data_IF_419210403249
#
_entry.id   IF_419210403249
#
_cell.length_a   1.000
_cell.length_b   1.000
_cell.length_c   1.000
_cell.angle_alpha   90.00
_cell.angle_beta   90.00
_cell.angle_gamma   90.00
#
_symmetry.space_group_name_H-M   'P 1'
#
loop_
_entity.id
_entity.type
_entity.pdbx_description
1 polymer ?
#
# COMPACT_ATOMS: atom_id res chain seq x y z
N UNK A 1 -59.09 -37.75 -36.97
CA UNK A 1 -59.02 -38.39 -35.03
C UNK A 1 -58.23 -37.46 -34.55
N UNK A 2 -57.98 -36.82 -34.39
CA UNK A 2 -58.41 -36.01 -32.91
C UNK A 2 -57.20 -36.61 -31.99
N UNK A 3 -56.51 -35.40 -31.39
CA UNK A 3 -56.53 -34.40 -29.99
C UNK A 3 -55.62 -35.13 -28.98
N UNK A 4 -55.06 -34.14 -28.21
CA UNK A 4 -54.96 -33.06 -27.33
C UNK A 4 -53.48 -33.34 -26.63
N UNK A 5 -52.84 -32.02 -26.74
CA UNK A 5 -51.66 -31.68 -26.09
C UNK A 5 -50.02 -30.73 -26.22
N UNK A 6 -51.10 -29.50 -26.20
CA UNK A 6 -50.04 -28.23 -25.97
C UNK A 6 -49.93 -27.86 -24.76
N UNK A 7 -49.20 -26.77 -23.79
CA UNK A 7 -48.08 -27.35 -23.14
C UNK A 7 -47.70 -26.92 -21.62
N UNK A 8 -47.10 -27.41 -21.65
CA UNK A 8 -46.31 -26.68 -19.87
C UNK A 8 -45.38 -25.18 -20.22
N UNK A 9 -45.86 -24.38 -19.65
CA UNK A 9 -45.07 -23.11 -19.50
C UNK A 9 -44.12 -23.15 -18.03
N UNK A 10 -42.85 -22.96 -17.98
CA UNK A 10 -42.75 -22.60 -16.95
C UNK A 10 -40.73 -21.77 -16.97
N UNK A 11 -40.97 -19.97 -17.05
CA UNK A 11 -40.55 -19.20 -16.14
C UNK A 11 -39.17 -19.61 -15.59
N UNK A 12 -38.48 -18.64 -15.84
CA UNK A 12 -37.86 -17.64 -15.31
C UNK A 12 -36.04 -18.48 -15.15
N UNK A 13 -35.00 -18.20 -15.23
CA UNK A 13 -33.99 -17.95 -14.51
C UNK A 13 -33.19 -17.44 -13.74
N UNK A 14 -33.55 -16.53 -12.39
CA UNK A 14 -33.52 -15.49 -11.52
C UNK A 14 -32.73 -15.74 -10.73
N UNK A 15 -32.16 -16.50 -10.26
CA UNK A 15 -31.53 -17.14 -8.84
C UNK A 15 -29.80 -16.58 -9.22
N UNK A 16 -28.96 -16.11 -10.38
CA UNK A 16 -27.89 -15.99 -10.33
C UNK A 16 -27.60 -14.37 -10.62
N UNK A 17 -28.88 -13.07 -10.65
CA UNK A 17 -28.68 -11.97 -10.75
C UNK A 17 -28.66 -10.96 -9.49
N UNK A 18 -29.64 -11.92 -8.27
CA UNK A 18 -29.48 -11.91 -6.81
C UNK A 18 -28.51 -11.60 -5.68
N UNK A 19 -27.71 -12.64 -6.73
CA UNK A 19 -26.18 -12.60 -5.16
C UNK A 19 -25.52 -11.30 -5.80
N UNK A 20 -25.28 -10.99 -7.27
CA UNK A 20 -24.28 -10.13 -7.28
C UNK A 20 -24.77 -8.70 -6.94
N UNK A 21 -26.49 -8.66 -7.42
CA UNK A 21 -27.08 -7.58 -6.91
C UNK A 21 -27.62 -6.92 -5.51
N UNK A 22 -27.05 -8.07 -4.26
CA UNK A 22 -27.24 -7.83 -3.08
C UNK A 22 -25.76 -7.15 -2.40
N UNK A 23 -24.59 -7.95 -3.17
CA UNK A 23 -23.24 -7.40 -2.98
C UNK A 23 -23.41 -5.90 -3.47
N UNK A 24 -24.15 -5.40 -4.53
CA UNK A 24 -23.93 -4.15 -5.20
C UNK A 24 -25.29 -3.16 -4.32
N UNK A 25 -26.11 -3.71 -3.84
CA UNK A 25 -26.95 -2.71 -2.80
C UNK A 25 -26.14 -2.79 -1.47
N UNK A 26 -25.20 -3.35 -0.58
CA UNK A 26 -24.85 -3.31 0.05
C UNK A 26 -23.47 -2.11 -0.25
N UNK A 27 -23.45 -2.03 -1.34
CA UNK A 27 -22.21 -0.57 -1.65
C UNK A 27 -23.03 0.49 -1.78
N UNK A 28 -24.35 0.70 -2.14
CA UNK A 28 -25.08 1.97 -3.24
C UNK A 28 -26.12 1.92 -1.77
N UNK A 29 -26.63 1.77 -0.68
CA UNK A 29 -27.69 1.98 -0.16
C UNK A 29 -27.29 1.98 1.45
N UNK A 30 -26.61 3.27 1.69
CA UNK A 30 -26.66 3.89 3.38
C UNK A 30 -27.08 5.00 2.76
N UNK A 31 -28.73 5.23 2.94
CA UNK A 31 -29.43 6.54 3.15
C UNK A 31 -30.30 6.29 3.97
N UNK A 32 -29.84 6.98 5.45
CA UNK A 32 -31.38 7.01 6.46
C UNK A 32 -31.25 8.27 5.96
N UNK A 33 -32.41 8.94 6.12
CA UNK A 33 -32.94 10.22 6.60
C UNK A 33 -33.02 10.46 8.28
N UNK A 34 -32.89 11.85 8.75
CA UNK A 34 -33.11 12.37 9.92
C UNK A 34 -32.56 11.57 11.19
N UNK A 35 -31.34 11.70 11.83
CA UNK A 35 -31.37 11.69 13.20
C UNK A 35 -30.61 10.66 13.92
N UNK A 36 -29.18 11.36 13.81
CA UNK A 36 -28.12 10.31 14.73
C UNK A 36 -28.22 9.17 14.92
N UNK A 37 -27.19 7.96 14.50
CA UNK A 37 -26.93 6.86 15.06
C UNK A 37 -24.96 6.42 15.50
N UNK A 38 -25.26 5.40 16.64
CA UNK A 38 -23.74 5.63 16.88
C UNK A 38 -23.01 4.58 15.71
N UNK A 39 -21.60 4.56 15.24
CA UNK A 39 -21.33 3.69 14.29
C UNK A 39 -20.63 3.17 15.33
N UNK A 40 -20.97 1.33 14.72
CA UNK A 40 -20.36 0.31 15.17
C UNK A 40 -20.74 -0.79 14.25
N UNK A 41 -19.97 -1.19 13.27
CA UNK A 41 -19.56 -2.15 12.48
C UNK A 41 -19.95 -3.39 13.02
N UNK A 42 -20.45 -4.30 12.53
CA UNK A 42 -20.32 -6.16 13.16
C UNK A 42 -19.29 -6.36 11.95
N UNK A 43 -17.85 -6.00 13.04
CA UNK A 43 -16.80 -6.82 11.95
C UNK A 43 -16.70 -8.47 11.90
N UNK A 44 -17.47 -8.72 10.36
CA UNK A 44 -16.97 -10.56 10.85
C UNK A 44 -16.93 -10.54 9.00
N UNK A 45 -16.57 -9.69 8.16
CA UNK A 45 -16.46 -10.42 7.08
C UNK A 45 -15.05 -10.20 6.08
N UNK A 46 -13.83 -9.25 6.95
CA UNK A 46 -12.84 -8.51 7.05
C UNK A 46 -11.40 -9.63 7.53
N UNK A 47 -11.93 -11.08 8.08
CA UNK A 47 -10.48 -12.09 8.07
C UNK A 47 -10.52 -13.23 7.97
N UNK A 48 -9.97 -13.52 6.83
CA UNK A 48 -9.43 -14.38 6.06
C UNK A 48 -9.28 -14.49 4.37
N UNK A 49 -7.81 -14.99 4.21
CA UNK A 49 -7.16 -14.89 2.86
C UNK A 49 -8.04 -15.92 2.01
N UNK A 50 -8.89 -16.57 2.98
CA UNK A 50 -8.94 -18.17 2.43
C UNK A 50 -10.21 -18.26 1.91
N UNK A 51 -11.57 -17.09 2.01
CA UNK A 51 -12.84 -17.36 2.11
C UNK A 51 -12.85 -17.18 0.41
N UNK A 52 -13.40 -18.36 -0.32
CA UNK A 52 -13.88 -18.20 -1.67
C UNK A 52 -14.32 -16.95 -2.61
N UNK A 53 -15.17 -15.85 -1.45
CA UNK A 53 -15.80 -14.81 -1.98
C UNK A 53 -14.79 -14.11 -1.67
N UNK A 54 -14.07 -13.69 -1.00
CA UNK A 54 -12.93 -12.62 -0.70
C UNK A 54 -11.66 -12.88 -2.04
N UNK A 55 -11.63 -13.96 -2.48
CA UNK A 55 -10.37 -14.63 -3.37
C UNK A 55 -11.53 -13.52 -4.94
N UNK A 56 -12.66 -14.02 -5.13
CA UNK A 56 -13.66 -13.54 -6.35
C UNK A 56 -13.67 -11.68 -5.99
N UNK A 57 -13.98 -11.54 -5.14
CA UNK A 57 -13.92 -10.40 -4.75
C UNK A 57 -12.39 -9.27 -4.98
N UNK A 58 -11.28 -9.67 -4.47
CA UNK A 58 -10.39 -9.35 -4.64
C UNK A 58 -9.76 -9.71 -6.18
N UNK A 59 -9.93 -10.46 -6.76
CA UNK A 59 -9.96 -10.18 -8.52
C UNK A 59 -10.88 -9.68 -9.25
N UNK A 60 -11.61 -9.28 -9.13
CA UNK A 60 -12.20 -8.46 -9.44
C UNK A 60 -12.19 -7.15 -9.28
N UNK A 61 -11.91 -6.67 -7.90
CA UNK A 61 -10.96 -5.13 -7.45
C UNK A 61 -9.75 -5.28 -8.20
N UNK A 62 -8.92 -6.16 -8.24
CA UNK A 62 -7.44 -5.69 -8.38
C UNK A 62 -7.32 -6.54 -10.24
N UNK A 63 -8.55 -6.52 -11.37
CA UNK A 63 -8.23 -7.09 -12.14
C UNK A 63 -9.16 -6.84 -13.72
N UNK A 64 -10.00 -5.74 -12.95
CA UNK A 64 -11.06 -5.83 -13.93
C UNK A 64 -11.37 -4.26 -13.93
N UNK A 65 -12.70 -3.86 -14.56
CA UNK A 65 -13.20 -2.21 -15.18
C UNK A 65 -13.77 -1.93 -13.57
N UNK A 66 -14.44 -2.95 -13.08
CA UNK A 66 -15.39 -2.83 -11.88
C UNK A 66 -14.44 -2.34 -10.73
N UNK A 67 -13.10 -2.56 -10.78
CA UNK A 67 -12.55 -2.39 -9.36
C UNK A 67 -11.92 -0.59 -9.80
N UNK A 68 -11.45 -0.97 -10.82
CA UNK A 68 -11.10 0.62 -11.85
C UNK A 68 -12.19 1.70 -11.01
N UNK A 69 -13.40 1.27 -11.56
CA UNK A 69 -14.79 1.98 -11.10
C UNK A 69 -14.89 2.59 -9.31
N UNK A 70 -14.50 1.44 -8.76
CA UNK A 70 -14.34 1.50 -7.08
C UNK A 70 -13.37 2.69 -6.76
N UNK A 71 -12.32 2.36 -7.59
CA UNK A 71 -11.15 3.21 -7.04
C UNK A 71 -11.56 4.88 -7.57
N UNK A 72 -12.18 4.38 -8.88
CA UNK A 72 -12.89 6.20 -9.50
C UNK A 72 -13.61 6.93 -8.46
N UNK A 73 -14.59 5.76 -7.53
CA UNK A 73 -15.24 6.31 -6.48
C UNK A 73 -14.86 6.67 -5.16
N UNK A 74 -13.94 6.04 -4.80
CA UNK A 74 -12.91 6.41 -3.67
C UNK A 74 -12.43 7.48 -4.02
N UNK A 75 -11.21 7.57 -5.19
CA UNK A 75 -10.81 9.12 -5.92
C UNK A 75 -11.63 10.38 -5.63
N UNK A 76 -13.42 10.19 -6.22
CA UNK A 76 -13.86 11.13 -5.89
C UNK A 76 -14.43 11.51 -4.78
N UNK A 77 -14.82 10.85 -3.51
CA UNK A 77 -14.60 10.62 -2.35
C UNK A 77 -13.92 11.65 -1.64
N UNK A 78 -12.23 10.78 -1.90
CA UNK A 78 -11.30 11.44 -1.68
C UNK A 78 -11.28 12.95 -1.46
N UNK A 79 -11.37 13.81 -2.94
CA UNK A 79 -11.34 14.65 -2.78
C UNK A 79 -11.68 15.98 -2.56
N UNK A 80 -13.00 15.44 -2.34
CA UNK A 80 -14.41 15.84 -1.37
C UNK A 80 -14.23 16.25 -0.06
N UNK A 81 -13.55 15.06 0.18
CA UNK A 81 -13.12 15.46 2.20
C UNK A 81 -11.70 16.19 2.32
N UNK A 82 -10.69 16.00 1.30
CA UNK A 82 -9.44 16.17 1.60
C UNK A 82 -9.28 17.14 0.01
N UNK A 83 -9.41 18.24 -0.16
CA UNK A 83 -9.52 19.17 -1.41
C UNK A 83 -7.88 18.48 -1.83
N UNK A 84 -7.08 19.22 -1.01
CA UNK A 84 -5.58 19.82 -0.93
C UNK A 84 -4.67 18.30 -0.24
N UNK A 85 -5.41 17.28 -0.12
CA UNK A 85 -4.75 16.00 0.41
C UNK A 85 -4.98 16.21 2.28
N UNK A 86 -4.50 14.58 2.33
CA UNK A 86 -5.23 14.26 3.82
C UNK A 86 -4.16 14.56 4.73
N UNK A 87 -2.42 15.22 4.37
CA UNK A 87 -1.71 15.40 5.02
C UNK A 87 -0.67 17.14 4.25
N UNK A 88 -0.48 17.59 5.45
CA UNK A 88 0.25 18.89 4.28
C UNK A 88 1.86 18.42 4.02
N UNK A 89 1.92 18.49 3.12
CA UNK A 89 3.00 18.42 2.09
C UNK A 89 4.33 18.99 2.87
N UNK A 90 5.48 18.46 3.27
CA UNK A 90 7.04 18.51 2.91
C UNK A 90 8.18 17.77 2.64
N UNK A 91 8.50 18.80 1.42
CA UNK A 91 10.10 18.01 0.97
C UNK A 91 10.56 17.80 1.74
N UNK A 92 11.65 16.63 0.92
CA UNK A 92 12.96 16.52 1.25
C UNK A 92 13.82 16.77 0.16
N UNK A 93 15.01 17.57 0.41
CA UNK A 93 16.20 18.17 -0.76
C UNK A 93 17.17 17.94 0.06
N UNK A 94 17.82 17.51 -0.72
CA UNK A 94 19.04 16.89 -0.82
C UNK A 94 20.03 17.80 -2.25
N UNK A 95 21.47 17.49 -2.33
CA UNK A 95 22.10 18.17 -2.98
C UNK A 95 21.58 18.12 -4.67
N UNK A 96 20.85 18.66 -5.31
CA UNK A 96 20.03 18.59 -6.55
C UNK A 96 19.10 17.67 -6.90
N UNK A 97 18.82 17.16 -5.67
CA UNK A 97 17.45 16.24 -5.56
C UNK A 97 16.33 16.67 -4.67
N UNK A 98 14.93 16.41 -4.90
CA UNK A 98 13.91 16.69 -4.19
C UNK A 98 12.87 15.78 -4.05
N UNK A 99 12.61 15.10 -3.19
CA UNK A 99 11.48 14.17 -2.83
C UNK A 99 10.28 15.00 -2.45
N UNK A 100 9.10 14.92 -3.55
CA UNK A 100 8.17 15.58 -2.74
C UNK A 100 6.86 14.82 -2.42
N UNK A 101 6.49 14.30 -1.71
CA UNK A 101 4.82 13.72 -1.11
C UNK A 101 4.14 14.14 -1.32
N UNK A 102 3.17 13.49 -2.28
CA UNK A 102 2.05 13.87 -2.81
C UNK A 102 0.69 12.89 -1.91
N UNK A 103 -0.03 13.77 -0.97
CA UNK A 103 -1.34 12.96 -0.22
C UNK A 103 -2.09 12.77 -0.85
N UNK A 104 -2.85 11.64 -1.39
CA UNK A 104 -3.71 11.21 -2.30
C UNK A 104 -4.44 10.77 -1.90
N UNK A 105 -5.95 10.26 -2.23
CA UNK A 105 -6.79 9.36 -1.56
C UNK A 105 -7.18 10.09 -0.40
N UNK A 106 -7.43 8.86 0.73
CA UNK A 106 -7.81 8.98 2.32
C UNK A 106 -6.60 8.91 2.97
N UNK A 107 -6.05 8.02 2.32
CA UNK A 107 -4.36 7.86 3.30
C UNK A 107 -3.01 7.52 2.04
N UNK A 108 -3.20 7.72 1.37
CA UNK A 108 -2.48 7.06 0.17
C UNK A 108 -1.18 8.33 0.18
N UNK A 109 -0.07 7.80 0.21
CA UNK A 109 1.17 9.07 -0.94
C UNK A 109 1.36 8.22 -2.21
N UNK A 110 1.41 9.27 -3.01
CA UNK A 110 2.26 9.40 -4.54
C UNK A 110 3.44 10.01 -3.65
N UNK A 111 4.72 9.66 -4.45
CA UNK A 111 6.30 10.55 -4.78
C UNK A 111 6.83 11.31 -6.28
N UNK A 112 6.94 12.40 -6.10
CA UNK A 112 7.47 13.11 -7.47
C UNK A 112 9.13 13.30 -6.86
N UNK A 113 9.85 12.62 -7.33
CA UNK A 113 11.35 12.90 -7.36
C UNK A 113 11.67 13.77 -7.91
N UNK A 114 12.71 14.65 -7.95
CA UNK A 114 12.73 15.67 -8.74
C UNK A 114 14.75 15.87 -8.91
N UNK A 115 14.94 15.64 -9.76
CA UNK A 115 16.54 16.72 -10.50
C UNK A 115 16.27 17.36 -10.34
N UNK A 116 16.78 19.00 -9.59
CA UNK A 116 16.40 19.94 -9.19
C UNK A 116 17.27 20.45 -10.47
N UNK A 117 18.43 20.01 -11.38
CA UNK A 117 19.03 20.64 -12.44
C UNK A 117 18.37 20.49 -13.58
N UNK A 118 17.89 19.16 -13.77
CA UNK A 118 17.88 18.58 -14.86
C UNK A 118 16.68 19.26 -15.24
N UNK A 119 15.60 19.33 -14.28
CA UNK A 119 14.51 19.57 -13.91
C UNK A 119 13.57 18.64 -14.56
N UNK A 120 13.93 17.07 -14.49
CA UNK A 120 13.25 16.21 -14.86
C UNK A 120 12.91 15.26 -13.83
N UNK A 121 11.85 14.84 -13.80
CA UNK A 121 11.29 13.85 -12.62
C UNK A 121 10.73 12.76 -12.99
N UNK A 122 10.69 11.57 -11.65
CA UNK A 122 10.03 10.52 -11.84
C UNK A 122 8.87 10.00 -10.12
N UNK A 123 7.96 9.71 -10.78
CA UNK A 123 6.34 9.68 -9.97
C UNK A 123 6.41 8.45 -9.12
N UNK A 124 6.50 7.88 -8.08
CA UNK A 124 5.95 6.54 -7.67
C UNK A 124 4.62 6.57 -6.95
N UNK A 125 4.26 5.27 -7.53
CA UNK A 125 2.95 4.94 -7.13
C UNK A 125 1.82 6.51 -7.91
N UNK A 126 1.29 6.85 -8.98
CA UNK A 126 0.71 7.97 -9.16
C UNK A 126 -0.78 7.84 -8.94
N UNK A 127 -0.94 7.81 -7.38
CA UNK A 127 -2.35 7.22 -7.41
C UNK A 127 -3.76 8.30 -8.09
N UNK A 128 -3.50 9.49 -7.63
CA UNK A 128 -4.39 10.68 -8.27
C UNK A 128 -3.30 11.28 -9.50
N UNK A 129 -4.20 10.86 -10.58
CA UNK A 129 -3.21 11.46 -11.74
C UNK A 129 -3.24 13.46 -11.71
N UNK A 130 -4.59 13.92 -11.51
CA UNK A 130 -4.69 15.30 -11.15
C UNK A 130 -3.78 15.66 -9.96
N UNK A 131 -3.81 15.62 -9.27
CA UNK A 131 -3.12 15.89 -7.77
C UNK A 131 -1.36 15.90 -8.28
N UNK A 132 -1.19 14.61 -9.04
CA UNK A 132 0.40 14.71 -9.27
C UNK A 132 0.73 15.72 -10.65
N UNK A 133 -0.34 15.70 -11.25
CA UNK A 133 0.11 16.74 -12.86
C UNK A 133 -0.25 18.10 -11.67
N UNK A 134 -0.66 18.55 -10.89
CA UNK A 134 -0.56 19.87 -10.61
C UNK A 134 0.40 20.00 -9.91
N UNK A 135 1.13 19.19 -9.35
CA UNK A 135 2.85 18.85 -8.61
C UNK A 135 3.80 19.20 -9.48
N UNK A 136 3.65 18.61 -10.44
CA UNK A 136 4.69 18.73 -11.93
C UNK A 136 4.52 20.26 -12.33
N UNK A 137 3.04 20.43 -12.66
CA UNK A 137 3.31 21.88 -13.10
C UNK A 137 3.34 22.94 -11.92
N UNK A 138 3.47 22.55 -10.93
CA UNK A 138 3.92 23.45 -9.71
C UNK A 138 5.58 23.43 -9.47
N UNK A 139 5.91 23.01 -9.87
CA UNK A 139 7.46 22.67 -9.98
C UNK A 139 7.95 23.03 -10.88
N UNK A 140 7.38 22.87 -12.40
CA UNK A 140 7.99 23.29 -13.36
C UNK A 140 9.56 22.27 -14.19
N UNK A 141 8.57 21.08 -13.84
CA UNK A 141 9.92 19.63 -14.22
C UNK A 141 8.90 19.17 -15.27
N UNK A 142 9.46 17.92 -15.74
CA UNK A 142 9.19 17.25 -17.03
C UNK A 142 9.22 16.13 -16.52
N UNK A 143 7.69 15.02 -16.27
CA UNK A 143 7.76 13.93 -15.90
C UNK A 143 8.10 12.67 -16.87
N UNK A 144 9.24 12.10 -16.93
CA UNK A 144 10.19 11.04 -17.94
C UNK A 144 9.48 9.62 -17.99
N UNK A 145 9.13 9.34 -15.86
CA UNK A 145 9.13 7.91 -15.72
C UNK A 145 7.79 8.09 -14.30
N UNK A 146 7.59 6.94 -14.32
CA UNK A 146 6.12 6.13 -13.63
C UNK A 146 7.08 4.45 -12.73
N UNK A 147 7.44 4.98 -11.27
CA UNK A 147 7.78 3.18 -11.08
C UNK A 147 6.57 3.02 -10.13
N UNK A 148 5.65 2.17 -10.94
CA UNK A 148 4.46 1.37 -9.84
C UNK A 148 5.65 0.37 -8.95
N UNK A 149 5.12 0.34 -7.56
CA UNK A 149 5.53 -0.86 -6.90
C UNK A 149 4.53 -1.83 -6.87
N UNK A 150 3.28 -1.88 -7.03
CA UNK A 150 2.50 -3.21 -7.17
C UNK A 150 0.94 -2.48 -7.64
N UNK A 151 0.08 -3.25 -8.37
CA UNK A 151 -0.66 -3.39 -9.30
C UNK A 151 -2.34 -2.87 -8.89
N UNK A 152 -2.02 -2.33 -7.58
CA UNK A 152 -3.49 -1.69 -6.97
C UNK A 152 -3.67 -0.51 -7.46
N UNK A 153 -5.28 -0.40 -7.36
CA UNK A 153 -5.48 0.88 -8.46
C UNK A 153 -5.28 1.83 -7.45
N UNK A 154 -5.47 2.45 -5.90
CA UNK A 154 -4.75 2.76 -5.54
C UNK A 154 -3.56 3.66 -5.25
N UNK A 155 -2.62 2.82 -6.46
CA UNK A 155 -1.37 3.10 -6.71
C UNK A 155 -0.84 3.41 -8.39
N UNK A 156 -1.46 1.92 -9.38
CA UNK A 156 -1.41 2.55 -10.81
C UNK A 156 -2.18 3.16 -11.68
N UNK A 157 -3.66 3.21 -10.52
CA UNK A 157 -4.80 4.37 -11.22
C UNK A 157 -4.23 5.31 -12.21
N UNK A 158 -3.60 6.35 -11.80
CA UNK A 158 -3.52 7.23 -12.44
C UNK A 158 -2.45 7.15 -13.59
N UNK A 159 -1.98 5.89 -13.88
CA UNK A 159 -1.21 5.75 -15.11
C UNK A 159 -1.32 6.14 -16.45
N UNK A 160 -2.55 5.76 -16.76
CA UNK A 160 -3.30 6.00 -18.13
C UNK A 160 -3.24 7.57 -18.33
N UNK A 161 -3.92 8.48 -17.35
CA UNK A 161 -4.03 9.70 -17.11
C UNK A 161 -2.88 10.37 -17.51
N UNK A 162 -1.80 9.83 -16.37
CA UNK A 162 -0.17 10.76 -16.51
C UNK A 162 0.32 10.81 -17.90
N UNK A 163 0.45 9.44 -18.69
CA UNK A 163 1.06 9.29 -19.50
C UNK A 163 0.08 9.74 -21.19
N UNK A 164 -1.10 10.26 -20.65
CA UNK A 164 -1.66 11.05 -21.86
C UNK A 164 -1.39 12.47 -21.67
N UNK A 165 -0.89 13.02 -20.23
CA UNK A 165 -0.48 14.27 -20.27
C UNK A 165 1.17 14.60 -20.24
N UNK A 166 2.03 13.47 -20.00
CA UNK A 166 3.31 13.60 -20.30
C UNK A 166 3.50 12.78 -21.25
N UNK A 167 3.23 12.85 -22.73
CA UNK A 167 3.91 12.24 -23.94
C UNK A 167 5.31 11.65 -23.94
N UNK A 168 5.39 10.54 -23.86
CA UNK A 168 6.87 9.66 -23.58
C UNK A 168 7.31 9.66 -22.39
N UNK A 169 6.62 9.76 -21.30
CA UNK A 169 6.13 9.12 -20.03
C UNK A 169 6.57 7.39 -19.86
N UNK A 170 7.73 6.90 -19.17
CA UNK A 170 7.55 5.65 -19.48
C UNK A 170 7.25 4.65 -18.03
N UNK A 171 6.42 4.06 -18.03
CA UNK A 171 5.63 3.09 -16.80
C UNK A 171 6.49 1.56 -16.47
N UNK A 172 7.74 1.86 -15.63
CA UNK A 172 7.99 0.75 -15.11
C UNK A 172 7.44 -0.13 -13.76
N UNK A 173 7.43 -1.36 -13.76
CA UNK A 173 6.92 -2.13 -12.74
C UNK A 173 7.21 -3.74 -12.82
N UNK A 174 6.70 -4.60 -12.08
CA UNK A 174 7.01 -5.91 -12.56
C UNK A 174 5.80 -6.51 -13.04
N UNK A 175 6.31 -7.02 -14.20
CA UNK A 175 5.07 -7.98 -15.67
C UNK A 175 4.42 -8.73 -14.66
N UNK A 176 4.72 -9.40 -13.84
CA UNK A 176 3.82 -10.42 -13.09
C UNK A 176 2.97 -10.00 -12.12
N UNK A 177 2.50 -8.10 -11.55
CA UNK A 177 1.36 -7.89 -11.45
C UNK A 177 0.50 -7.12 -12.31
N UNK A 178 0.97 -7.36 -13.81
CA UNK A 178 -0.34 -6.87 -14.77
C UNK A 178 -0.76 -5.85 -14.55
N UNK A 179 0.62 -4.47 -14.03
CA UNK A 179 0.74 -3.11 -13.95
C UNK A 179 -0.11 -2.23 -15.19
N UNK A 180 -1.36 -1.64 -15.05
CA UNK A 180 -1.78 -0.49 -15.51
C UNK A 180 -0.95 -0.04 -16.74
N UNK A 181 -0.89 0.01 -17.55
CA UNK A 181 -0.12 0.90 -18.77
C UNK A 181 1.57 0.96 -18.52
N UNK A 182 1.98 -0.59 -18.47
CA UNK A 182 3.32 -0.76 -18.32
C UNK A 182 3.44 -0.68 -19.30
N UNK A 183 5.08 -0.29 -19.78
CA UNK A 183 5.97 -0.47 -21.04
C UNK A 183 7.04 -0.74 -20.71
N UNK A 184 8.08 -0.66 -19.57
CA UNK A 184 9.11 -0.80 -19.40
C UNK A 184 9.15 -1.70 -18.22
N UNK A 185 9.13 -3.35 -18.18
CA UNK A 185 9.28 -4.18 -17.51
C UNK A 185 10.40 -4.25 -16.75
N UNK A 186 10.49 -4.50 -15.27
CA UNK A 186 11.67 -4.82 -14.55
C UNK A 186 11.82 -5.77 -13.80
N UNK A 187 12.69 -6.67 -14.04
CA UNK A 187 13.33 -7.57 -12.67
C UNK A 187 14.38 -7.10 -11.64
N UNK A 188 14.21 -7.95 -10.61
CA UNK A 188 14.65 -7.93 -9.57
C UNK A 188 16.58 -7.51 -9.62
N UNK A 189 16.96 -6.53 -9.46
CA UNK A 189 18.14 -5.54 -9.64
C UNK A 189 18.13 -4.79 -10.76
N UNK A 190 17.21 -5.26 -11.77
CA UNK A 190 17.21 -3.72 -12.91
C UNK A 190 17.41 -2.07 -12.04
N UNK A 191 18.23 -1.71 -12.87
CA UNK A 191 18.26 -0.14 -12.76
C UNK A 191 17.44 1.02 -13.80
N UNK A 192 16.98 2.09 -13.14
CA UNK A 192 15.73 2.71 -13.56
C UNK A 192 17.37 4.11 -13.58
N UNK A 193 17.51 4.79 -14.45
CA UNK A 193 18.57 6.05 -14.74
C UNK A 193 17.06 7.29 -15.14
N UNK A 194 17.56 8.32 -14.37
CA UNK A 194 16.77 9.38 -14.98
C UNK A 194 17.22 10.63 -14.78
N UNK A 195 18.08 11.65 -15.54
CA UNK A 195 18.87 12.44 -15.42
C UNK A 195 20.28 11.91 -13.92
N UNK A 196 19.95 12.77 -12.90
CA UNK A 196 21.11 12.25 -11.97
C UNK A 196 20.20 10.86 -10.80
N UNK A 197 19.42 10.98 -11.03
CA UNK A 197 18.29 10.02 -10.48
C UNK A 197 18.63 8.59 -10.68
N UNK A 198 19.14 7.57 -9.71
CA UNK A 198 19.30 5.98 -10.31
C UNK A 198 18.81 5.71 -9.24
N UNK A 199 17.71 5.02 -9.38
CA UNK A 199 16.93 3.78 -8.99
C UNK A 199 17.04 2.48 -9.33
N UNK A 200 17.52 2.09 -8.36
CA UNK A 200 17.24 -0.09 -8.15
C UNK A 200 16.10 -0.45 -7.84
N UNK A 201 15.38 -1.21 -8.39
CA UNK A 201 14.04 -2.20 -8.57
C UNK A 201 14.71 -2.83 -7.61
N UNK A 202 13.69 -3.66 -6.74
CA UNK A 202 13.75 -4.55 -5.96
C UNK A 202 12.46 -5.60 -5.82
N UNK A 203 12.40 -7.16 -5.99
CA UNK A 203 11.52 -7.93 -6.43
C UNK A 203 11.47 -7.80 -5.04
N UNK A 204 10.37 -7.70 -3.86
CA UNK A 204 9.63 -7.72 -2.74
C UNK A 204 8.34 -8.67 -2.83
N UNK A 205 7.86 -9.72 -3.30
CA UNK A 205 6.89 -10.72 -3.18
C UNK A 205 6.61 -10.64 -1.90
N UNK A 206 5.00 -10.42 -1.81
CA UNK A 206 4.47 -10.56 -0.48
C UNK A 206 2.81 -10.58 -0.51
N UNK A 207 2.46 -8.90 -0.19
CA UNK A 207 1.81 -7.86 -0.72
C UNK A 207 1.10 -8.42 -1.84
N UNK A 208 1.31 -8.35 -2.92
CA UNK A 208 0.90 -8.45 -4.18
C UNK A 208 1.86 -9.90 -4.48
N UNK A 209 2.07 -10.62 -6.02
CA UNK A 209 2.94 -11.08 -6.14
C UNK A 209 4.11 -10.50 -7.09
N UNK A 210 3.62 -9.75 -8.06
CA UNK A 210 4.45 -8.65 -8.78
C UNK A 210 5.26 -7.87 -7.88
N UNK A 211 5.45 -7.03 -6.99
CA UNK A 211 5.19 -6.09 -5.52
C UNK A 211 6.98 -6.15 -5.76
N UNK A 212 7.47 -4.52 -6.37
CA UNK A 212 8.24 -4.00 -6.34
C UNK A 212 8.94 -2.93 -5.14
N UNK A 213 10.25 -2.87 -4.72
CA UNK A 213 10.09 -1.39 -3.94
C UNK A 213 11.67 -1.12 -5.13
N UNK A 214 12.17 0.36 -4.78
CA UNK A 214 12.44 1.40 -5.29
C UNK A 214 13.25 1.96 -4.45
N UNK A 215 15.10 1.39 -4.71
CA UNK A 215 15.65 2.04 -3.53
C UNK A 215 16.98 3.51 -4.89
N UNK A 216 16.49 4.93 -4.53
CA UNK A 216 16.92 5.89 -4.74
C UNK A 216 18.57 5.99 -4.20
N UNK A 217 19.62 5.81 -5.14
CA UNK A 217 21.01 5.69 -4.45
C UNK A 217 21.48 7.37 -4.25
N UNK A 218 21.75 7.08 -3.09
CA UNK A 218 22.31 8.41 -2.41
C UNK A 218 23.56 9.48 -2.95
N UNK A 219 24.49 8.37 -2.84
CA UNK A 219 26.45 8.55 -2.99
C UNK A 219 26.19 10.11 -4.13
N UNK A 220 25.67 9.89 -5.18
CA UNK A 220 26.09 10.84 -6.21
C UNK A 220 25.90 11.72 -5.85
N UNK A 221 24.84 12.51 -4.83
CA UNK A 221 24.18 14.08 -4.23
C UNK A 221 24.67 13.77 -3.01
N UNK A 222 25.26 13.07 -2.50
CA UNK A 222 25.74 13.49 -0.61
C UNK A 222 24.48 13.17 0.28
N UNK A 223 23.83 12.29 -0.25
CA UNK A 223 22.67 12.76 0.75
C UNK A 223 22.33 11.10 0.94
N UNK A 224 21.19 10.60 2.15
CA UNK A 224 20.71 9.60 2.05
C UNK A 224 20.11 8.61 0.88
N UNK A 225 20.19 7.98 0.82
CA UNK A 225 19.35 6.29 0.13
C UNK A 225 18.00 6.80 0.37
N UNK A 226 17.31 6.74 -0.65
CA UNK A 226 15.30 6.88 -0.35
C UNK A 226 14.99 5.49 -0.40
N UNK A 227 13.85 4.88 -0.32
CA UNK A 227 13.43 3.64 0.29
C UNK A 227 12.02 3.76 -0.26
N UNK A 228 11.65 3.63 -1.55
CA UNK A 228 10.21 3.82 -2.02
C UNK A 228 9.58 2.20 -1.90
N UNK A 229 8.58 1.70 -0.97
CA UNK A 229 8.36 0.48 -0.09
C UNK A 229 6.87 -0.08 -0.62
N UNK A 230 5.91 0.92 -1.38
CA UNK A 230 4.68 0.58 -1.51
C UNK A 230 4.16 0.22 -0.14
N UNK A 231 3.50 -1.09 -0.70
CA UNK A 231 3.16 -1.82 0.20
C UNK A 231 3.50 -2.87 1.32
N UNK A 232 4.93 -3.16 0.94
CA UNK A 232 5.14 -3.95 1.74
C UNK A 232 6.12 -3.58 2.63
N UNK A 233 6.55 -2.09 3.31
CA UNK A 233 6.85 -2.00 4.50
C UNK A 233 6.16 -0.59 4.57
N UNK A 234 5.66 -0.09 5.78
CA UNK A 234 5.23 1.07 6.35
C UNK A 234 5.55 1.20 7.69
N UNK A 235 5.61 2.51 8.20
CA UNK A 235 5.86 3.27 9.48
C UNK A 235 5.81 2.56 10.62
N UNK A 236 5.97 1.65 11.16
CA UNK A 236 5.93 0.30 12.35
C UNK A 236 4.76 -0.46 11.72
N UNK A 237 5.35 -1.02 10.55
CA UNK A 237 3.78 -2.41 9.99
C UNK A 237 4.38 -2.65 8.53
N UNK A 238 3.65 -3.82 7.94
CA UNK A 238 4.09 -3.90 7.03
C UNK A 238 2.84 -4.22 6.00
N UNK A 239 2.50 -4.79 4.88
CA UNK A 239 1.39 -5.02 4.31
C UNK A 239 0.65 -6.21 4.33
N UNK A 240 -0.76 -6.11 4.16
CA UNK A 240 -1.68 -7.61 4.34
C UNK A 240 -1.02 -8.78 3.03
N UNK A 241 -0.90 -9.77 3.67
CA UNK A 241 -0.14 -10.85 2.25
C UNK A 241 -2.07 -11.40 1.70
N UNK A 242 -1.86 -10.57 0.75
CA UNK A 242 -2.71 -10.76 -0.22
C UNK A 242 -2.50 -11.69 -1.16
N UNK A 243 -1.45 -12.23 -1.86
CA UNK A 243 -1.26 -13.39 -3.23
C UNK A 243 0.06 -13.73 -2.93
N UNK A 244 1.12 -13.67 -1.99
CA UNK A 244 2.19 -14.47 -1.11
C UNK A 244 1.92 -15.26 0.53
N UNK A 245 2.76 -15.62 0.82
CA UNK A 245 3.43 -15.76 2.26
C UNK A 245 4.05 -15.76 3.29
N UNK A 246 3.41 -16.35 4.24
CA UNK A 246 4.04 -15.52 5.72
C UNK A 246 5.61 -15.11 5.56
N UNK A 247 6.44 -16.75 5.01
CA UNK A 247 7.25 -17.19 4.19
C UNK A 247 8.17 -15.69 3.20
N UNK A 248 7.48 -15.87 2.33
CA UNK A 248 7.52 -14.89 1.33
C UNK A 248 7.67 -13.49 1.48
N UNK A 249 6.73 -13.05 2.33
CA UNK A 249 6.81 -11.62 2.77
C UNK A 249 8.33 -11.46 3.98
N UNK A 250 8.74 -12.51 4.85
CA UNK A 250 9.15 -12.46 5.36
C UNK A 250 11.06 -12.67 4.29
N UNK A 251 11.29 -13.10 3.47
CA UNK A 251 12.05 -12.84 2.98
C UNK A 251 12.79 -11.44 2.03
N UNK A 252 11.41 -10.61 2.11
CA UNK A 252 11.08 -9.35 1.31
C UNK A 252 11.53 -8.21 2.22
N UNK A 253 11.05 -8.79 3.48
CA UNK A 253 11.55 -7.98 4.67
C UNK A 253 12.93 -7.92 5.18
N UNK A 254 13.75 -9.49 4.89
CA UNK A 254 15.26 -9.36 5.22
C UNK A 254 15.80 -9.02 4.33
N UNK A 255 15.17 -8.81 2.87
CA UNK A 255 16.12 -7.69 2.25
C UNK A 255 15.79 -6.50 2.52
N UNK A 256 14.71 -5.70 3.08
CA UNK A 256 14.90 -4.28 3.52
C UNK A 256 15.49 -4.16 4.73
N UNK A 257 15.91 -4.82 5.26
CA UNK A 257 16.44 -4.81 6.55
C UNK A 257 18.31 -4.86 5.88
N UNK A 258 18.48 -5.36 5.34
CA UNK A 258 19.97 -5.50 4.70
C UNK A 258 20.57 -3.82 4.14
N UNK A 259 19.60 -3.13 3.88
CA UNK A 259 19.75 -1.30 3.51
C UNK A 259 20.00 -0.87 4.91
N UNK A 260 21.01 0.45 4.43
CA UNK A 260 21.40 1.17 5.31
C UNK A 260 20.56 1.79 6.27
N UNK A 261 21.24 1.81 7.41
CA UNK A 261 20.08 2.51 8.34
C UNK A 261 19.55 3.69 8.35
N UNK A 262 20.50 4.46 7.54
CA UNK A 262 20.37 6.24 7.28
C UNK A 262 19.36 5.75 6.13
N UNK A 263 18.67 5.28 5.23
CA UNK A 263 17.59 4.96 4.53
C UNK A 263 16.42 5.42 4.62
N UNK A 264 16.61 6.51 4.02
CA UNK A 264 14.85 6.99 4.07
C UNK A 264 13.90 6.15 3.40
N UNK A 265 12.48 6.41 4.50
CA UNK A 265 11.33 5.02 4.16
C UNK A 265 10.29 6.10 3.94
N UNK A 266 10.06 5.70 2.62
CA UNK A 266 8.91 6.10 2.00
C UNK A 266 7.63 5.58 1.68
N UNK A 267 6.41 5.06 2.62
CA UNK A 267 5.72 4.04 2.28
C UNK A 267 4.47 4.50 1.79
N UNK A 268 3.85 3.26 1.18
CA UNK A 268 2.37 4.03 0.07
C UNK A 268 1.52 4.24 0.96
N UNK A 269 1.44 4.38 2.10
CA UNK A 269 0.09 4.98 3.41
C UNK A 269 0.39 5.58 4.46
N UNK A 270 -0.40 6.75 4.81
CA UNK A 270 0.24 7.12 6.32
C UNK A 270 -1.43 6.56 6.96
N UNK A 271 -0.10 5.40 7.93
CA UNK A 271 -0.52 3.97 8.26
C UNK A 271 0.40 4.11 9.99
N UNK A 272 1.20 5.05 10.13
CA UNK A 272 1.54 5.07 11.29
C UNK A 272 1.19 5.11 12.70
N UNK A 273 0.04 5.55 13.17
CA UNK A 273 -0.59 6.07 14.14
C UNK A 273 -1.62 4.33 14.49
N UNK A 274 -1.71 4.08 13.49
CA UNK A 274 -2.52 2.50 14.07
C UNK A 274 -1.16 1.60 14.05
N UNK A 275 -0.73 1.89 13.11
CA UNK A 275 0.82 0.59 13.71
C UNK A 275 1.34 0.38 14.60
N UNK A 276 1.43 1.80 14.81
CA UNK A 276 2.19 1.76 16.34
C UNK A 276 1.35 2.03 17.39
N UNK A 277 0.16 1.79 17.50
CA UNK A 277 -0.91 1.59 18.16
C UNK A 277 -0.84 0.10 18.69
N UNK A 278 -0.86 -0.99 17.24
CA UNK A 278 -0.78 -2.11 17.29
C UNK A 278 0.63 -2.72 17.55
N UNK A 279 1.56 -2.00 17.79
CA UNK A 279 3.04 -2.60 18.20
C UNK A 279 3.04 -2.26 19.86
N UNK A 280 2.48 -1.55 20.58
CA UNK A 280 1.31 -1.01 21.38
C UNK A 280 1.24 -2.55 22.17
N UNK A 281 0.42 -3.34 21.85
CA UNK A 281 0.21 -3.90 22.15
C UNK A 281 0.78 -5.70 22.26
N UNK A 282 1.36 -5.27 21.35
CA UNK A 282 3.09 -6.48 20.93
C UNK A 282 3.85 -6.66 21.68
N UNK A 283 4.60 -5.36 21.80
CA UNK A 283 5.79 -5.08 23.14
C UNK A 283 5.10 -3.35 23.82
N UNK A 284 4.54 -3.75 24.94
CA UNK A 284 4.14 -2.78 25.49
C UNK A 284 5.54 -1.80 25.99
N UNK A 285 6.65 -2.56 26.30
CA UNK A 285 7.93 -1.94 27.26
C UNK A 285 8.30 -1.35 26.06
N UNK A 286 7.97 -1.48 24.89
CA UNK A 286 9.54 -0.95 23.81
C UNK A 286 9.09 0.99 23.79
N UNK A 287 10.33 1.38 24.63
CA UNK A 287 10.72 2.67 24.87
C UNK A 287 10.96 3.56 23.41
N UNK A 288 11.13 2.73 22.46
CA UNK A 288 11.73 3.43 21.06
C UNK A 288 9.99 3.36 20.29
N UNK A 289 9.29 2.49 20.34
CA UNK A 289 7.75 2.34 20.01
C UNK A 289 7.03 3.68 20.67
N UNK A 290 7.05 3.84 21.36
CA UNK A 290 6.31 4.55 22.78
C UNK A 290 6.79 6.48 22.14
N UNK A 291 8.51 6.38 22.19
CA UNK A 291 9.16 8.05 21.54
C UNK A 291 8.15 8.18 20.63
N UNK A 292 8.19 6.71 19.24
CA UNK A 292 7.75 7.26 17.98
C UNK A 292 6.47 7.19 18.12
N UNK A 293 5.32 7.20 18.97
CA UNK A 293 4.03 7.61 18.94
C UNK A 293 3.39 8.74 19.38
N UNK A 294 4.55 9.14 20.38
CA UNK A 294 4.23 10.80 20.63
C UNK A 294 4.79 11.63 20.00
N UNK A 295 5.70 11.09 19.33
CA UNK A 295 6.22 11.82 17.94
C UNK A 295 5.15 12.25 16.79
N UNK A 296 4.34 10.53 16.45
CA UNK A 296 3.60 10.65 15.46
C UNK A 296 2.30 11.61 15.80
N UNK A 297 1.53 11.34 17.06
CA UNK A 297 0.23 11.62 17.49
C UNK A 297 0.63 13.74 17.28
N UNK A 298 1.81 13.86 17.49
CA UNK A 298 2.13 15.55 17.40
C UNK A 298 1.93 15.84 16.11
N UNK A 299 2.61 15.12 14.80
CA UNK A 299 2.74 15.35 13.48
C UNK A 299 1.23 15.41 13.23
N UNK A 300 0.23 14.23 13.18
CA UNK A 300 -1.10 13.81 12.82
C UNK A 300 -2.04 15.29 13.74
N UNK A 301 -1.34 15.65 14.86
CA UNK A 301 -2.48 17.34 15.26
C UNK A 301 -1.74 18.46 14.31
N UNK A 302 -1.17 18.46 13.32
CA UNK A 302 -1.07 19.60 12.55
C UNK A 302 -1.18 18.93 11.30
N UNK A 303 -1.28 17.66 10.93
CA UNK A 303 -1.78 17.17 10.61
C UNK A 303 -0.62 16.74 9.10
N UNK A 304 0.11 17.20 9.55
CA UNK A 304 1.89 16.51 8.95
C UNK A 304 1.80 15.53 9.00
N UNK A 305 2.42 15.02 7.62
CA UNK A 305 3.06 13.38 6.98
C UNK A 305 3.78 12.54 8.57
N UNK A 306 4.03 11.53 8.48
CA UNK A 306 4.56 11.04 9.48
C UNK A 306 5.82 10.23 8.23
N UNK A 307 5.86 10.64 7.19
CA UNK A 307 7.05 10.26 6.66
C UNK A 307 8.05 11.43 5.82
N UNK A 308 9.01 11.26 5.84
CA UNK A 308 9.74 9.53 5.97
C UNK A 308 10.34 9.13 7.53
N UNK A 309 10.62 8.17 7.56
CA UNK A 309 11.41 7.44 8.57
C UNK A 309 12.30 6.76 8.01
N UNK A 310 13.31 6.32 8.65
CA UNK A 310 14.69 5.50 8.56
C UNK A 310 14.62 3.84 8.71
N UNK A 311 15.16 3.36 8.03
CA UNK A 311 15.23 1.77 8.38
C UNK A 311 16.18 1.50 9.47
N UNK A 312 16.73 2.26 9.88
CA UNK A 312 17.50 1.59 11.36
C UNK A 312 16.26 2.14 12.53
N UNK A 313 15.59 2.91 12.40
CA UNK A 313 14.43 3.77 13.24
C UNK A 313 13.84 2.85 13.42
N UNK A 314 13.31 2.26 11.54
CA UNK A 314 11.89 0.72 12.08
C UNK A 314 12.31 0.02 12.72
N UNK A 315 13.76 -0.75 12.63
CA UNK A 315 14.56 -2.09 13.08
C UNK A 315 14.11 -1.85 14.32
N UNK A 316 13.89 -0.49 15.46
CA UNK A 316 13.73 -0.18 16.51
C UNK A 316 11.87 -0.71 17.51
N UNK A 317 11.59 -0.55 16.40
CA UNK A 317 9.86 -0.37 16.91
C UNK A 317 9.31 -1.58 15.85
N UNK A 318 9.71 -1.03 14.90
CA UNK A 318 8.65 -1.94 13.72
C UNK A 318 8.68 -3.82 14.14
N UNK A 319 7.14 -3.96 14.77
CA UNK A 319 7.59 -5.41 15.26
C UNK A 319 7.60 -6.56 13.88
N UNK A 320 7.75 -6.10 12.70
CA UNK A 320 7.66 -7.26 11.69
C UNK A 320 9.03 -7.19 11.11
N UNK A 321 9.84 -6.29 11.68
CA UNK A 321 11.25 -6.12 11.59
C UNK A 321 12.02 -7.09 12.60
N UNK A 322 11.33 -7.18 13.69
CA UNK A 322 11.81 -7.18 15.08
C UNK A 322 11.49 -9.22 15.05
N UNK A 323 11.36 -10.04 14.08
CA UNK A 323 11.02 -11.21 14.15
C UNK A 323 12.02 -12.01 14.55
N UNK A 324 13.53 -11.34 14.70
CA UNK A 324 14.22 -11.96 14.67
C UNK A 324 14.90 -11.58 16.50
N UNK A 325 14.55 -10.68 17.30
CA UNK A 325 14.76 -10.11 18.23
C UNK A 325 13.94 -11.38 19.84
N UNK A 326 14.83 -11.43 20.62
CA UNK A 326 14.45 -12.62 21.70
C UNK A 326 13.29 -12.05 22.23
N UNK A 327 13.18 -10.46 22.73
CA UNK A 327 12.04 -10.08 23.21
C UNK A 327 10.78 -9.66 23.00
N UNK A 328 10.68 -9.53 21.42
CA UNK A 328 9.62 -9.72 20.72
C UNK A 328 8.72 -11.06 20.91
N UNK A 329 9.91 -12.41 20.68
CA UNK A 329 9.29 -13.54 20.44
C UNK A 329 8.56 -13.73 21.80
N UNK A 330 9.38 -13.67 23.18
CA UNK A 330 8.99 -13.56 24.30
C UNK A 330 7.43 -13.08 24.68
N UNK A 331 7.56 -11.84 24.22
CA UNK A 331 6.28 -11.03 23.87
C UNK A 331 5.29 -11.77 23.59
N UNK A 332 5.18 -12.47 22.53
CA UNK A 332 4.25 -13.16 21.46
C UNK A 332 4.05 -14.04 22.22
N UNK A 333 4.52 -14.90 23.45
CA UNK A 333 4.34 -16.28 23.88
C UNK A 333 4.73 -17.27 22.87
N UNK A 334 3.90 -19.20 23.29
CA UNK A 334 3.85 -19.88 22.78
C UNK A 334 3.19 -20.02 21.21
N UNK A 335 3.76 -20.16 20.13
CA UNK A 335 2.64 -19.84 19.08
C UNK A 335 1.94 -20.94 19.12
N UNK A 336 0.57 -21.43 18.94
CA UNK A 336 -0.21 -22.39 18.58
C UNK A 336 -0.01 -23.39 17.34
N UNK A 337 0.70 -24.60 17.74
CA UNK A 337 0.50 -25.47 16.52
C UNK A 337 1.24 -27.04 17.30
N UNK A 338 0.87 -27.99 16.28
CA UNK A 338 1.56 -29.45 16.44
C UNK A 338 2.82 -29.37 16.40
N UNK A 339 3.86 -30.03 17.56
CA UNK A 339 5.03 -30.48 17.08
C UNK A 339 6.13 -30.01 17.62
N UNK A 340 6.56 -30.67 18.85
CA UNK A 340 7.64 -30.36 19.65
C UNK A 340 9.13 -30.55 18.95
N UNK A 341 8.87 -29.13 18.10
CA UNK A 341 10.78 -28.90 17.61
C UNK A 341 10.46 -27.57 17.97
N UNK A 342 11.77 -26.94 18.60
CA UNK A 342 12.29 -26.17 19.46
C UNK A 342 12.71 -24.79 18.56
N UNK A 343 11.33 -23.70 18.98
CA UNK A 343 11.27 -22.35 19.06
C UNK A 343 10.38 -21.93 17.82
N UNK A 344 9.57 -20.96 17.62
CA UNK A 344 8.64 -20.89 16.54
C UNK A 344 10.11 -20.25 15.39
N UNK A 345 9.76 -20.55 14.18
CA UNK A 345 10.37 -19.89 13.20
C UNK A 345 9.97 -18.34 12.93
N UNK A 346 10.92 -17.68 12.09
CA UNK A 346 10.32 -16.18 12.44
C UNK A 346 9.53 -15.88 11.51
N UNK A 347 9.10 -17.51 10.16
CA UNK A 347 7.64 -16.96 9.36
C UNK A 347 6.91 -17.15 10.16
N UNK A 348 6.49 -18.39 10.95
CA UNK A 348 5.63 -18.09 11.81
C UNK A 348 4.67 -17.41 12.87
N UNK A 349 6.47 -16.68 13.24
CA UNK A 349 6.00 -15.03 14.22
C UNK A 349 5.26 -14.17 13.63
N UNK A 350 6.02 -13.97 12.20
CA UNK A 350 5.27 -12.81 10.96
C UNK A 350 3.78 -13.19 10.62
N UNK A 351 3.76 -14.54 10.40
CA UNK A 351 2.19 -14.91 10.47
C UNK A 351 1.47 -14.58 11.84
N UNK A 352 1.83 -15.08 12.66
CA UNK A 352 0.77 -14.52 13.69
C UNK A 352 0.78 -13.25 14.29
N UNK A 353 1.79 -12.39 13.80
CA UNK A 353 1.33 -11.08 13.94
C UNK A 353 0.51 -10.19 13.12
N UNK A 354 1.03 -10.74 11.60
CA UNK A 354 -0.21 -10.05 10.80
C UNK A 354 -1.57 -10.67 11.06
N UNK A 355 -1.81 -11.58 11.76
CA UNK A 355 -3.10 -12.47 12.22
C UNK A 355 -3.42 -11.46 12.98
N UNK A 356 -2.87 -11.17 14.38
CA UNK A 356 -3.16 -10.26 14.88
C UNK A 356 -3.69 -8.99 15.16
N UNK A 357 -2.72 -7.87 14.33
CA UNK A 357 -2.67 -7.03 13.36
C UNK A 357 -4.20 -6.88 12.53
N UNK A 358 -4.19 -7.94 12.11
CA UNK A 358 -5.61 -8.47 10.47
C UNK A 358 -6.68 -7.97 11.79
N UNK A 359 -6.65 -8.65 12.91
CA UNK A 359 -8.33 -8.42 13.91
C UNK A 359 -7.77 -7.36 14.78
N UNK A 360 -6.89 -6.43 14.89
CA UNK A 360 -6.90 -4.99 15.64
C UNK A 360 -7.60 -4.17 15.13
N UNK A 361 -8.27 -4.02 15.46
CA UNK A 361 -9.64 -3.07 15.29
C UNK A 361 -9.09 -1.50 15.98
N UNK A 362 -8.43 -0.65 15.76
CA UNK A 362 -7.74 0.37 15.90
C UNK A 362 -8.89 0.96 16.67
N UNK A 363 -8.76 1.80 18.46
CA UNK A 363 -9.56 2.40 19.07
C UNK A 363 -9.78 3.59 18.63
#
# INVERSE_FOLDING_TARGET
MALLGCPATSLYPFACCGLVFLVLLLLLFTRTRCGRPRWGIPGLIMARSERLLFRIGYNLYARTWLGYLLYRKQLQRARRRYPDGHSAVQPRVFNGVKVLPIPVLLDNYSYLIIDTQSKLAVAVDPSDPRAVQACIEKEGVSLVAILCTHKHWDHSGGNRELRRHNRGCRVYGNPQDGIAHLTHPLCHRDMVSVGRLQFQALATPGHTRGHMIYVLDGEPYKGPSCLFSGDVLFLSGCGRIFEGSPATMLNSLDLIMGLGDDTLLWPGHEYAEENLSFAGLVEPENMAREKKMQWVQQQRLEYRSTCPSTIGEEKTYNPFLRTHCLALQEALGPLPGPGGDTGPSRARLLEELRRRKDQHKGK
#
